data_IF_643799888185
#
_entry.id   IF_643799888185
#
_cell.length_a   1.000
_cell.length_b   1.000
_cell.length_c   1.000
_cell.angle_alpha   90.00
_cell.angle_beta   90.00
_cell.angle_gamma   90.00
#
_symmetry.space_group_name_H-M   'P 1'
#
loop_
_entity.id
_entity.type
_entity.pdbx_description
1 polymer ?
#
# COMPACT_ATOMS: atom_id res chain seq x y z
N UNK A 1 6.55 -2.63 -10.50
CA UNK A 1 5.04 -2.76 -9.97
C UNK A 1 4.59 -2.46 -11.01
N UNK A 2 2.95 -3.43 -11.62
CA UNK A 2 2.08 -3.51 -12.10
C UNK A 2 1.13 -2.72 -12.19
N UNK A 3 0.69 -1.92 -13.29
CA UNK A 3 -0.46 -1.07 -13.41
C UNK A 3 -1.93 -1.90 -14.03
N UNK A 4 -3.24 -1.41 -13.16
CA UNK A 4 -4.27 -1.83 -14.03
C UNK A 4 -5.03 -0.43 -14.28
N UNK A 5 -5.36 -0.30 -15.39
CA UNK A 5 -6.49 1.28 -15.54
C UNK A 5 -7.36 0.77 -16.25
N UNK A 6 -8.70 0.55 -15.93
CA UNK A 6 -10.07 0.24 -16.41
C UNK A 6 -9.73 -1.11 -16.36
N UNK A 7 -10.09 -1.74 -17.56
CA UNK A 7 -10.02 -3.42 -17.90
C UNK A 7 -9.13 -3.42 -18.03
N UNK A 8 -7.79 -2.83 -18.33
CA UNK A 8 -6.51 -3.06 -19.23
C UNK A 8 -5.31 -3.10 -17.88
N UNK A 9 -4.40 -3.96 -18.42
CA UNK A 9 -3.38 -4.55 -17.08
C UNK A 9 -2.31 -4.44 -18.25
N UNK A 10 -1.16 -3.23 -17.46
CA UNK A 10 0.01 -3.26 -18.03
C UNK A 10 1.38 -3.44 -16.79
N UNK A 11 1.65 -4.59 -17.42
CA UNK A 11 2.68 -5.85 -16.49
C UNK A 11 3.82 -4.37 -16.62
N UNK A 12 4.66 -4.48 -15.70
CA UNK A 12 6.00 -4.03 -15.41
C UNK A 12 6.83 -4.70 -16.89
N UNK A 13 7.62 -3.14 -17.36
CA UNK A 13 8.76 -3.50 -18.69
C UNK A 13 8.00 -4.31 -19.46
N UNK A 14 6.51 -4.57 -19.75
CA UNK A 14 6.09 -5.14 -21.02
C UNK A 14 5.98 -4.58 -22.65
N UNK A 15 5.94 -3.51 -22.55
CA UNK A 15 6.78 -2.19 -23.48
C UNK A 15 7.96 -2.23 -23.72
N UNK A 16 9.21 -2.84 -23.10
CA UNK A 16 10.10 -2.43 -23.38
C UNK A 16 10.41 -4.24 -23.57
N UNK A 17 10.01 -5.20 -22.81
CA UNK A 17 9.84 -6.44 -23.53
C UNK A 17 9.57 -6.63 -24.81
N UNK A 18 8.29 -5.57 -25.07
CA UNK A 18 7.85 -5.67 -26.91
C UNK A 18 8.49 -5.12 -27.84
N UNK A 19 9.60 -4.27 -27.38
CA UNK A 19 10.65 -3.47 -28.08
C UNK A 19 9.81 -2.14 -28.51
N UNK A 20 8.68 -1.30 -28.21
CA UNK A 20 7.61 -0.75 -28.40
C UNK A 20 7.02 0.15 -27.12
N UNK A 21 8.50 1.17 -26.73
CA UNK A 21 7.97 1.77 -25.80
C UNK A 21 6.58 2.95 -26.12
N UNK A 22 6.86 3.63 -26.70
CA UNK A 22 6.35 4.29 -27.42
C UNK A 22 4.81 3.98 -27.70
N UNK A 23 4.01 3.03 -28.15
CA UNK A 23 3.04 2.49 -28.36
C UNK A 23 2.37 2.54 -27.18
N UNK A 24 3.41 1.48 -26.13
CA UNK A 24 2.74 1.09 -24.52
C UNK A 24 2.66 2.85 -23.71
N UNK A 25 3.30 3.66 -24.29
CA UNK A 25 3.21 4.98 -23.16
C UNK A 25 1.48 5.39 -24.06
N UNK A 26 1.77 5.84 -25.39
CA UNK A 26 0.47 5.84 -26.02
C UNK A 26 -0.86 5.48 -25.69
N UNK A 27 -1.34 3.93 -25.22
CA UNK A 27 -1.87 3.32 -24.93
C UNK A 27 -2.40 3.34 -23.64
N UNK A 28 -1.29 3.47 -22.70
CA UNK A 28 -0.96 3.71 -21.32
C UNK A 28 -2.04 5.15 -21.12
N UNK A 29 -1.58 6.00 -21.54
CA UNK A 29 -2.32 7.34 -21.30
C UNK A 29 -3.65 7.45 -22.37
N UNK A 30 -4.15 7.01 -23.30
CA UNK A 30 -5.42 6.58 -23.49
C UNK A 30 -6.28 5.99 -22.36
N UNK A 31 -6.10 4.97 -22.27
CA UNK A 31 -6.50 4.53 -21.31
C UNK A 31 -6.74 5.58 -19.51
N UNK A 32 -6.10 5.56 -19.33
CA UNK A 32 -5.94 6.53 -18.39
C UNK A 32 -6.60 7.64 -18.80
N UNK A 33 -6.83 8.52 -19.81
CA UNK A 33 -7.88 9.56 -20.19
C UNK A 33 -9.09 8.68 -20.47
N UNK A 34 -8.91 7.79 -20.92
CA UNK A 34 -10.60 7.30 -21.11
C UNK A 34 -11.69 7.12 -19.49
N UNK A 35 -10.30 6.63 -18.83
CA UNK A 35 -11.02 6.30 -17.27
C UNK A 35 -11.36 7.91 -16.34
N UNK A 36 -10.58 8.95 -16.78
CA UNK A 36 -10.31 9.87 -15.77
C UNK A 36 -11.30 10.65 -16.58
N UNK A 37 -11.68 10.80 -17.87
CA UNK A 37 -12.70 11.55 -18.66
C UNK A 37 -14.28 11.36 -18.30
N UNK A 38 -14.54 10.34 -17.71
CA UNK A 38 -15.93 10.12 -17.40
C UNK A 38 -16.01 10.35 -16.35
N UNK A 39 -15.26 11.18 -15.26
CA UNK A 39 -15.11 12.35 -14.36
C UNK A 39 -14.95 13.85 -15.01
N UNK A 40 -13.89 14.12 -15.71
CA UNK A 40 -13.72 15.18 -16.60
C UNK A 40 -12.91 15.41 -17.42
N UNK A 41 -12.97 16.37 -18.56
CA UNK A 41 -12.19 16.52 -19.80
C UNK A 41 -10.68 17.47 -19.19
N UNK A 42 -10.96 17.84 -17.91
CA UNK A 42 -9.35 18.83 -16.92
C UNK A 42 -8.17 18.26 -17.22
N UNK A 43 -7.48 18.62 -17.59
CA UNK A 43 -5.81 18.27 -17.47
C UNK A 43 -5.46 18.55 -16.56
N UNK A 44 -5.75 19.45 -15.61
CA UNK A 44 -5.53 19.60 -14.50
C UNK A 44 -5.58 18.25 -13.44
N UNK A 45 -6.96 17.56 -13.31
CA UNK A 45 -7.80 16.59 -12.16
C UNK A 45 -6.40 15.57 -13.19
N UNK A 46 -6.49 14.89 -14.36
CA UNK A 46 -5.79 13.90 -15.00
C UNK A 46 -4.10 14.18 -14.65
N UNK A 47 -3.71 15.67 -14.53
CA UNK A 47 -2.03 15.33 -13.93
C UNK A 47 -2.14 14.83 -12.60
N UNK A 48 -3.31 15.56 -11.90
CA UNK A 48 -3.14 14.79 -10.26
C UNK A 48 -3.32 13.42 -9.87
N UNK A 49 -4.65 12.98 -11.17
CA UNK A 49 -4.29 11.58 -11.04
C UNK A 49 -3.16 10.45 -11.41
N UNK A 50 -2.48 11.32 -12.39
CA UNK A 50 -1.08 10.50 -12.73
C UNK A 50 0.32 10.72 -12.00
N UNK A 51 -0.04 11.90 -10.87
CA UNK A 51 1.22 12.38 -10.38
C UNK A 51 0.83 10.83 -8.80
N UNK A 52 -0.64 10.90 -8.50
CA UNK A 52 -0.77 10.02 -7.54
C UNK A 52 -0.97 8.53 -8.03
N UNK A 53 -1.00 8.06 -9.52
CA UNK A 53 -0.35 7.03 -10.13
C UNK A 53 1.23 6.72 -10.30
N UNK A 54 2.16 7.56 -9.98
CA UNK A 54 3.25 7.80 -10.18
C UNK A 54 4.31 6.74 -8.89
N UNK A 55 6.07 7.02 -8.56
CA UNK A 55 6.23 6.77 -7.68
C UNK A 55 6.15 7.32 -5.93
N UNK A 56 5.23 8.93 -6.27
CA UNK A 56 5.06 9.38 -5.13
C UNK A 56 4.01 8.74 -4.59
N UNK A 57 3.34 8.13 -5.18
CA UNK A 57 2.35 6.94 -4.37
C UNK A 57 2.54 5.79 -3.55
N UNK A 58 4.02 5.62 -3.51
CA UNK A 58 4.52 5.24 -2.15
C UNK A 58 4.69 5.84 -1.46
N UNK A 59 5.12 7.03 -0.99
CA UNK A 59 4.81 8.10 0.00
C UNK A 59 3.87 7.93 0.16
N UNK A 60 2.82 8.51 -0.47
CA UNK A 60 1.11 7.97 0.05
C UNK A 60 0.56 6.89 0.68
N UNK A 61 1.41 5.64 0.48
CA UNK A 61 0.74 4.52 0.81
C UNK A 61 1.40 4.49 2.19
N UNK A 62 2.78 4.86 2.11
CA UNK A 62 3.72 4.98 3.74
C UNK A 62 2.65 5.65 4.64
N UNK A 63 2.53 7.23 4.08
CA UNK A 63 1.66 7.80 5.09
C UNK A 63 -0.06 7.12 5.30
N UNK A 64 -0.40 6.60 4.64
CA UNK A 64 -1.72 6.11 4.97
C UNK A 64 -1.90 4.64 5.55
N UNK A 65 -0.95 3.72 5.20
CA UNK A 65 -0.45 2.46 6.47
C UNK A 65 0.68 2.59 7.19
N UNK A 66 0.35 4.57 8.22
CA UNK A 66 1.67 4.78 9.17
C UNK A 66 1.08 4.34 10.54
N UNK A 67 0.75 2.87 10.44
CA UNK A 67 0.37 1.84 11.75
C UNK A 67 1.91 1.91 12.79
N UNK A 68 3.37 2.05 12.35
CA UNK A 68 4.32 2.16 12.68
C UNK A 68 5.31 1.12 12.29
N UNK A 69 5.55 -0.13 12.82
CA UNK A 69 5.87 -1.49 11.96
C UNK A 69 6.47 -1.46 10.58
N UNK A 70 6.28 -0.99 9.48
CA UNK A 70 6.83 -1.10 8.15
C UNK A 70 7.86 -0.24 8.42
N UNK A 71 8.22 0.90 9.01
CA UNK A 71 9.63 1.64 9.13
C UNK A 71 10.40 0.84 10.17
N UNK A 72 9.98 -0.28 10.89
CA UNK A 72 10.82 -0.92 11.98
C UNK A 72 11.58 -2.29 11.00
N UNK A 73 10.67 -2.32 9.47
CA UNK A 73 11.56 -3.47 8.54
C UNK A 73 11.74 -3.24 7.25
N UNK A 74 12.95 -2.83 6.30
CA UNK A 74 13.18 -2.76 5.67
C UNK A 74 13.24 -4.31 4.64
N UNK A 75 12.02 -4.91 3.95
CA UNK A 75 12.31 -6.08 3.21
C UNK A 75 13.34 -6.52 2.70
N UNK A 76 13.78 -7.66 2.61
CA UNK A 76 15.09 -8.31 1.38
C UNK A 76 14.35 -9.01 0.47
N UNK A 77 14.24 -8.81 -0.76
CA UNK A 77 13.29 -9.52 -1.63
C UNK A 77 12.86 -9.26 -2.87
N UNK A 78 11.68 -9.74 -3.63
CA UNK A 78 11.18 -9.51 -4.15
C UNK A 78 9.75 -8.48 -4.26
N UNK A 79 10.04 -7.09 -3.79
CA UNK A 79 8.68 -5.98 -3.54
C UNK A 79 8.27 -6.07 -4.51
N UNK A 80 6.62 -6.33 -5.02
CA UNK A 80 5.39 -6.41 -6.14
C UNK A 80 4.80 -4.78 -5.37
N UNK A 81 5.09 -4.05 -6.62
CA UNK A 81 3.83 -2.87 -5.90
C UNK A 81 2.45 -3.19 -7.14
N UNK A 82 1.52 -2.95 -6.97
CA UNK A 82 0.33 -3.06 -7.96
C UNK A 82 -0.99 -1.54 -7.77
N UNK A 83 -0.93 -1.01 -8.70
CA UNK A 83 -1.69 -0.33 -8.59
C UNK A 83 -2.96 -0.15 -9.79
N UNK A 84 -4.03 0.09 -9.02
CA UNK A 84 -5.58 -0.39 -10.12
C UNK A 84 -6.18 0.76 -9.81
N UNK A 85 -6.56 1.83 -11.38
CA UNK A 85 -7.16 2.74 -11.26
C UNK A 85 -8.52 2.88 -11.75
N UNK A 86 -9.78 2.58 -11.32
CA UNK A 86 -11.13 3.04 -11.75
C UNK A 86 -12.00 3.97 -11.46
N UNK A 87 -13.39 3.77 -12.29
CA UNK A 87 -14.13 5.02 -11.70
C UNK A 87 -14.91 4.14 -11.31
N UNK A 88 -15.49 5.05 -10.34
CA UNK A 88 -16.54 4.70 -9.29
C UNK A 88 -17.42 5.84 -8.34
N UNK A 89 -18.88 5.88 -8.80
CA UNK A 89 -19.95 7.04 -8.26
C UNK A 89 -19.63 8.30 -8.51
N UNK A 90 -18.71 8.86 -9.76
CA UNK A 90 -18.32 10.09 -10.08
C UNK A 90 -16.72 10.45 -9.14
N UNK A 91 -16.30 10.02 -9.17
CA UNK A 91 -14.73 9.65 -8.53
C UNK A 91 -14.00 9.25 -9.13
N UNK A 92 -12.47 9.45 -9.18
CA UNK A 92 -11.50 8.16 -9.73
C UNK A 92 -11.52 7.12 -8.82
N UNK A 93 -11.06 6.00 -8.24
CA UNK A 93 -10.56 5.44 -7.56
C UNK A 93 -9.36 4.39 -7.99
N UNK A 94 -7.85 5.11 -6.98
CA UNK A 94 -6.71 4.69 -6.95
C UNK A 94 -6.46 3.73 -5.69
N UNK A 95 -6.63 2.40 -6.29
CA UNK A 95 -6.23 0.94 -4.96
C UNK A 95 -4.63 1.37 -5.45
N UNK A 96 -3.65 1.45 -4.22
CA UNK A 96 -2.31 1.03 -4.10
C UNK A 96 -1.97 -0.29 -3.47
N UNK A 97 -1.52 -1.14 -4.05
CA UNK A 97 -0.75 -1.74 -3.32
C UNK A 97 0.45 -2.43 -3.20
N UNK A 98 0.94 -2.64 -1.94
CA UNK A 98 2.68 -3.33 -2.16
C UNK A 98 2.53 -4.38 -1.04
N UNK A 99 3.31 -5.27 -1.39
CA UNK A 99 3.45 -7.06 -0.89
C UNK A 99 4.81 -7.36 -1.38
N UNK A 100 5.40 -7.69 -0.17
CA UNK A 100 6.89 -8.56 -0.09
C UNK A 100 6.40 -10.10 0.43
N UNK A 101 6.39 -10.74 0.12
CA UNK A 101 6.27 -12.05 -0.19
C UNK A 101 7.49 -13.03 -0.14
N UNK A 102 7.47 -14.05 0.39
CA UNK A 102 8.85 -15.06 0.38
C UNK A 102 10.55 -14.33 0.26
N UNK A 103 10.26 -13.88 1.84
CA UNK A 103 11.51 -12.40 2.26
C UNK A 103 12.62 -13.51 2.41
N UNK A 104 13.79 -13.33 2.28
CA UNK A 104 14.71 -14.13 2.32
C UNK A 104 15.97 -13.23 4.04
N UNK A 105 15.25 -11.85 3.97
CA UNK A 105 15.61 -11.18 4.95
C UNK A 105 15.06 -9.83 5.11
N UNK A 106 15.24 -9.38 6.48
CA UNK A 106 14.73 -8.09 6.58
C UNK A 106 16.21 -7.43 7.17
N UNK A 107 15.98 -5.90 7.56
CA UNK A 107 16.73 -5.40 8.60
C UNK A 107 15.81 -4.39 9.34
N UNK A 108 16.35 -4.11 10.51
CA UNK A 108 15.71 -3.79 11.64
C UNK A 108 16.48 -2.21 11.44
N UNK A 109 15.97 -1.47 12.71
CA UNK A 109 16.04 0.04 12.65
C UNK A 109 17.32 0.12 13.37
N UNK A 110 18.11 -0.99 13.89
CA UNK A 110 19.70 -1.13 13.73
C UNK A 110 20.25 -1.11 12.63
N UNK A 111 19.86 -1.35 11.14
CA UNK A 111 20.64 -1.41 9.97
C UNK A 111 21.21 -3.09 9.48
N UNK A 112 21.02 -3.50 10.76
CA UNK A 112 21.76 -5.02 10.53
C UNK A 112 20.77 -5.66 9.41
N UNK A 113 21.21 -6.66 8.39
CA UNK A 113 20.19 -7.15 7.77
C UNK A 113 20.31 -8.82 8.24
N UNK A 114 19.20 -9.60 8.50
CA UNK A 114 18.72 -10.61 9.44
C UNK A 114 18.28 -11.68 7.93
N UNK A 115 18.94 -13.09 8.21
CA UNK A 115 17.79 -13.77 7.19
C UNK A 115 16.33 -14.15 8.31
N UNK A 116 15.77 -14.39 7.64
CA UNK A 116 14.15 -14.78 7.93
C UNK A 116 13.44 -16.17 7.35
N UNK A 117 12.73 -16.45 8.33
CA UNK A 117 11.51 -17.90 7.33
C UNK A 117 10.76 -17.07 6.07
N UNK A 118 10.75 -18.12 5.60
CA UNK A 118 9.59 -17.73 4.51
C UNK A 118 8.68 -17.06 4.40
N UNK A 119 7.65 -17.54 5.83
CA UNK A 119 6.52 -17.33 5.58
C UNK A 119 6.48 -15.85 6.28
N UNK A 120 7.55 -14.69 6.25
CA UNK A 120 7.61 -13.80 6.38
C UNK A 120 6.80 -13.13 5.37
N UNK A 121 6.53 -12.03 6.20
CA UNK A 121 5.74 -10.98 4.68
C UNK A 121 5.24 -9.79 5.24
N UNK A 122 5.21 -8.50 4.23
CA UNK A 122 4.94 -7.40 4.54
C UNK A 122 3.39 -7.26 3.20
N UNK A 123 2.33 -6.51 3.58
CA UNK A 123 1.38 -6.29 3.05
C UNK A 123 1.07 -5.11 3.20
N UNK A 124 0.86 -3.84 2.23
CA UNK A 124 -0.36 -2.52 2.51
C UNK A 124 -0.71 -2.19 1.41
N UNK A 125 -1.78 -1.82 1.62
CA UNK A 125 -3.17 -1.16 0.45
C UNK A 125 -3.57 -0.36 0.97
N UNK A 126 -3.93 1.14 0.02
CA UNK A 126 -4.35 2.07 0.32
C UNK A 126 -5.58 2.03 -0.65
N UNK A 127 -6.47 2.81 -0.74
CA UNK A 127 -7.66 2.91 -1.41
C UNK A 127 -7.87 4.73 -1.22
N UNK A 128 -7.81 5.50 -2.16
CA UNK A 128 -7.48 6.86 -2.25
C UNK A 128 -8.86 7.43 -3.51
N UNK A 129 -10.35 8.16 -2.98
CA UNK A 129 -10.51 8.87 -4.16
C UNK A 129 -10.03 9.81 -4.31
N UNK A 130 -10.02 10.49 -5.68
CA UNK A 130 -9.69 11.85 -6.38
C UNK A 130 -11.03 12.35 -6.94
N UNK A 131 -11.62 12.98 -6.20
CA UNK A 131 -12.46 14.10 -6.67
C UNK A 131 -12.03 15.58 -7.24
N UNK A 132 -13.40 16.07 -8.04
CA UNK A 132 -12.90 17.40 -8.06
C UNK A 132 -13.36 18.62 -7.22
N UNK A 133 -12.62 19.48 -6.47
CA UNK A 133 -13.25 20.63 -6.10
C UNK A 133 -12.77 22.11 -6.68
N UNK A 134 -13.95 22.90 -6.15
CA UNK A 134 -13.75 24.26 -6.82
C UNK A 134 -11.83 25.12 -6.70
N UNK A 135 -11.34 24.40 -7.47
CA UNK A 135 -9.59 25.15 -6.91
C UNK A 135 -8.80 24.57 -7.22
N UNK A 136 -9.40 23.19 -7.28
CA UNK A 136 -8.38 21.87 -7.37
C UNK A 136 -9.09 20.30 -7.45
N UNK A 137 -8.12 20.07 -6.64
CA UNK A 137 -8.52 18.14 -6.71
C UNK A 137 -8.55 17.53 -5.30
N UNK A 138 -9.90 17.14 -4.84
CA UNK A 138 -9.58 16.38 -3.40
C UNK A 138 -9.14 14.99 -3.32
N UNK A 139 -8.11 14.91 -2.38
CA UNK A 139 -7.84 12.79 -2.00
C UNK A 139 -8.45 13.07 -1.34
N UNK A 140 -9.16 11.82 -0.88
CA UNK A 140 -9.40 11.35 0.52
C UNK A 140 -9.02 9.56 0.40
N UNK A 141 -8.33 9.31 1.86
CA UNK A 141 -8.27 7.79 1.97
C UNK A 141 -10.10 7.55 2.40
N UNK A 142 -10.10 6.26 1.68
CA UNK A 142 -11.31 5.52 1.71
C UNK A 142 -11.22 4.34 2.63
N UNK A 143 -10.14 3.68 2.24
CA UNK A 143 -9.56 2.20 3.24
C UNK A 143 -7.98 1.84 3.40
N UNK A 144 -7.41 1.55 4.09
CA UNK A 144 -6.20 1.71 4.68
C UNK A 144 -6.15 0.52 5.41
N UNK A 145 -5.35 -0.68 4.83
CA UNK A 145 -4.91 -1.82 5.17
C UNK A 145 -3.60 -2.23 5.14
N UNK A 146 -3.15 -3.01 6.14
CA UNK A 146 -1.72 -3.43 6.37
C UNK A 146 -1.13 -4.56 7.18
N UNK A 147 -0.77 -5.41 7.02
CA UNK A 147 0.17 -6.21 7.65
C UNK A 147 1.69 -6.84 7.41
N UNK A 148 2.11 -7.14 8.60
CA UNK A 148 3.44 -7.35 8.74
C UNK A 148 3.57 -8.92 9.51
N UNK A 149 4.30 -9.56 8.76
CA UNK A 149 4.76 -10.49 9.97
C UNK A 149 6.24 -11.09 9.53
N UNK A 150 7.24 -10.60 10.88
CA UNK A 150 8.77 -11.29 10.79
C UNK A 150 8.57 -12.63 11.65
N UNK A 151 9.53 -13.58 11.02
CA UNK A 151 9.86 -14.71 11.70
C UNK A 151 10.79 -15.13 11.34
N UNK A 152 11.70 -15.59 12.63
CA UNK A 152 13.43 -15.49 12.37
C UNK A 152 13.40 -17.21 12.00
N UNK A 153 14.63 -17.34 11.27
CA UNK A 153 14.64 -18.78 10.64
C UNK A 153 14.45 -20.56 11.56
N UNK A 154 14.10 -19.45 12.42
CA UNK A 154 13.80 -21.24 13.92
C UNK A 154 12.30 -21.52 14.25
N UNK A 155 11.63 -20.36 13.10
CA UNK A 155 10.32 -20.34 12.67
C UNK A 155 9.64 -18.89 14.35
N UNK A 156 10.28 -18.75 15.14
CA UNK A 156 10.01 -17.69 16.49
C UNK A 156 9.73 -16.50 15.74
N UNK A 157 8.32 -15.92 16.16
CA UNK A 157 8.09 -14.10 15.81
C UNK A 157 8.99 -13.27 15.84
N UNK A 158 9.41 -12.98 15.52
CA UNK A 158 10.52 -11.33 15.95
C UNK A 158 10.19 -10.43 16.89
N UNK A 159 10.50 -10.13 18.13
CA UNK A 159 10.29 -9.11 18.75
C UNK A 159 10.97 -8.16 19.18
N UNK A 160 10.37 -6.99 18.72
CA UNK A 160 11.39 -6.00 18.82
C UNK A 160 10.64 -4.63 19.85
N UNK A 161 11.58 -3.86 20.95
CA UNK A 161 11.40 -3.06 21.76
C UNK A 161 9.26 -4.03 22.47
N UNK A 162 9.58 -5.24 22.74
CA UNK A 162 8.56 -5.62 23.33
C UNK A 162 7.25 -5.76 22.84
N UNK A 163 7.34 -5.45 21.42
CA UNK A 163 6.05 -5.89 20.35
C UNK A 163 6.27 -6.91 19.56
N UNK A 164 5.71 -8.01 19.55
CA UNK A 164 5.61 -9.29 18.35
C UNK A 164 5.25 -8.49 16.76
N UNK A 165 6.08 -8.41 15.70
CA UNK A 165 5.92 -8.39 14.62
C UNK A 165 5.50 -8.71 13.93
N UNK A 166 4.09 -9.34 14.42
CA UNK A 166 3.18 -10.00 13.63
C UNK A 166 1.86 -9.42 14.18
N UNK A 167 1.62 -8.39 13.05
CA UNK A 167 0.52 -7.08 13.21
C UNK A 167 -0.24 -7.35 11.93
N UNK A 168 -1.65 -6.66 12.03
CA UNK A 168 -2.74 -6.23 11.52
C UNK A 168 -3.09 -4.99 11.43
N UNK A 169 -3.41 -3.90 10.90
CA UNK A 169 -4.66 -2.88 10.75
C UNK A 169 -5.11 -2.38 9.63
N UNK A 170 -6.49 -2.25 9.56
CA UNK A 170 -7.11 -2.74 10.96
C UNK A 170 -7.01 -4.09 11.55
N UNK A 171 -6.61 -4.16 13.01
CA UNK A 171 -6.95 -5.57 13.63
C UNK A 171 -7.64 -6.29 12.88
N UNK A 172 -7.36 -7.78 12.61
CA UNK A 172 -8.14 -8.71 11.89
C UNK A 172 -9.47 -8.76 13.18
N UNK A 173 -10.57 -9.25 13.21
CA UNK A 173 -11.70 -9.41 14.13
C UNK A 173 -11.33 -10.00 15.59
N UNK A 174 -10.42 -10.94 15.22
CA UNK A 174 -9.70 -11.96 16.33
C UNK A 174 -8.94 -11.41 17.21
N UNK A 175 -8.01 -10.28 16.95
CA UNK A 175 -7.04 -9.50 17.59
C UNK A 175 -7.88 -8.23 18.34
N UNK A 176 -8.94 -7.67 17.68
CA UNK A 176 -9.68 -6.70 18.37
C UNK A 176 -10.11 -7.14 19.50
N UNK A 177 -10.59 -8.30 19.54
CA UNK A 177 -10.87 -8.36 21.24
C UNK A 177 -9.93 -8.66 22.36
N UNK A 178 -8.44 -9.16 21.83
CA UNK A 178 -7.50 -9.19 23.09
C UNK A 178 -7.29 -7.78 23.13
N UNK A 179 -6.95 -6.79 22.06
CA UNK A 179 -6.71 -5.33 22.77
C UNK A 179 -7.64 -4.40 23.47
N UNK A 180 -8.77 -4.76 23.55
CA UNK A 180 -10.07 -4.25 24.44
C UNK A 180 -9.54 -5.01 25.83
N UNK A 181 -8.91 -6.04 26.09
CA UNK A 181 -9.02 -6.76 26.95
C UNK A 181 -7.43 -6.19 28.21
N UNK A 182 -6.58 -5.94 27.50
CA UNK A 182 -5.67 -5.21 28.14
C UNK A 182 -5.50 -3.61 28.22
N UNK A 183 -6.23 -2.62 27.42
CA UNK A 183 -6.68 -1.47 27.84
C UNK A 183 -7.56 -1.75 28.47
N UNK A 184 -8.83 -2.39 29.09
CA UNK A 184 -9.66 -2.19 30.22
C UNK A 184 -9.05 -2.78 31.65
N UNK A 185 -7.59 -3.59 31.61
CA UNK A 185 -7.30 -3.92 32.62
C UNK A 185 -6.29 -2.81 33.59
N UNK A 186 -5.81 -2.09 33.14
CA UNK A 186 -5.13 -0.91 33.38
C UNK A 186 -5.60 0.66 34.14
N UNK A 187 -6.76 0.89 33.36
CA UNK A 187 -7.42 2.21 33.67
C UNK A 187 -8.89 1.70 34.84
N UNK A 188 -8.80 0.92 35.62
CA UNK A 188 -9.86 0.14 37.17
C UNK A 188 -9.27 0.25 38.15
N UNK A 189 -7.71 1.00 38.61
CA UNK A 189 -7.44 1.09 39.70
C UNK A 189 -6.71 2.57 40.22
N UNK A 190 -7.45 3.49 40.26
CA UNK A 190 -7.02 4.66 40.48
C UNK A 190 -7.90 5.72 41.20
N UNK A 191 -9.07 5.37 41.70
CA UNK A 191 -10.41 6.15 42.27
C UNK A 191 -11.23 5.16 43.50
N UNK A 192 -10.74 5.47 45.10
CA UNK A 192 -11.07 4.88 45.77
C UNK A 192 -10.02 5.27 47.02
#
# INVERSE_FOLDING_TARGET
>A
ADYEVGAEAFPQGAAARAGDVEAGRRRFADCLRSECAKCDADCGFLRAVTALASQVTMAHLGAACFSGPHAYAVPGGAVRATYRLHHEAGAVVLRVSRAAEGLTSFSLPDGEAHACHGSSFLRETADFSVSREAGGVRVEVLDAREALRLVWPDGRVVVHDGLELDVSSPPDAALAGLLRRRCGAACGAAIG
#
